data_IF_990154402511
#
_entry.id   IF_990154402511
#
_cell.length_a   1.000
_cell.length_b   1.000
_cell.length_c   1.000
_cell.angle_alpha   90.00
_cell.angle_beta   90.00
_cell.angle_gamma   90.00
#
_symmetry.space_group_name_H-M   'P 1'
#
loop_
_entity.id
_entity.type
_entity.pdbx_description
1 polymer ?
#
# COMPACT_ATOMS: atom_id res chain seq x y z
N UNK A 1 12.44 -14.35 16.26
CA UNK A 1 12.06 -15.28 15.24
C UNK A 1 10.35 -15.00 14.61
N UNK A 2 10.22 -13.68 13.92
CA UNK A 2 9.78 -13.13 13.45
C UNK A 2 9.97 -12.53 12.45
N UNK A 3 10.35 -13.04 11.21
CA UNK A 3 11.18 -12.44 10.05
C UNK A 3 10.48 -13.00 8.76
N UNK A 4 8.86 -13.77 8.70
CA UNK A 4 8.35 -14.28 7.61
C UNK A 4 6.40 -13.34 7.73
N UNK A 5 6.55 -12.31 8.39
CA UNK A 5 4.63 -11.85 8.22
C UNK A 5 4.93 -10.52 7.76
N UNK A 6 5.53 -9.68 6.51
CA UNK A 6 5.46 -9.04 5.54
C UNK A 6 4.93 -9.74 4.33
N UNK A 7 3.11 -10.14 4.68
CA UNK A 7 2.84 -10.35 3.56
C UNK A 7 2.60 -9.69 2.58
N UNK A 8 2.56 -8.80 1.84
CA UNK A 8 2.47 -7.45 0.72
C UNK A 8 0.92 -8.22 0.16
N UNK A 9 -0.35 -8.13 0.81
CA UNK A 9 -1.41 -8.84 0.37
C UNK A 9 -1.72 -8.23 -0.31
N UNK A 10 -1.49 -8.70 -1.86
CA UNK A 10 -2.08 -7.76 -3.24
C UNK A 10 -4.11 -8.58 -2.84
N UNK A 11 -4.39 -7.94 -1.92
CA UNK A 11 -5.79 -8.29 -2.16
C UNK A 11 -6.24 -7.53 -3.61
N UNK A 12 -6.62 -8.18 -4.79
CA UNK A 12 -7.40 -7.37 -5.60
C UNK A 12 -8.82 -7.65 -5.71
N UNK A 13 -9.48 -6.94 -5.02
CA UNK A 13 -10.62 -7.17 -4.62
C UNK A 13 -11.39 -6.42 -5.81
N UNK A 14 -12.63 -7.26 -6.28
CA UNK A 14 -13.61 -7.27 -7.63
C UNK A 14 -14.50 -5.79 -6.57
N UNK A 15 -13.80 -4.73 -7.36
CA UNK A 15 -14.44 -3.39 -7.36
C UNK A 15 -15.86 -3.18 -7.78
N UNK A 16 -16.90 -3.69 -7.16
CA UNK A 16 -17.91 -2.86 -7.51
C UNK A 16 -18.37 -1.46 -7.30
N UNK A 17 -18.27 -0.69 -8.53
CA UNK A 17 -19.10 0.52 -8.45
C UNK A 17 -17.91 1.64 -7.69
N UNK A 18 -17.08 1.83 -8.73
CA UNK A 18 -16.52 3.36 -8.24
C UNK A 18 -16.52 4.28 -9.58
N UNK A 19 -17.07 5.47 -8.84
CA UNK A 19 -16.99 6.36 -9.48
C UNK A 19 -15.51 6.29 -10.77
N UNK A 20 -15.64 6.71 -12.12
CA UNK A 20 -14.79 6.37 -13.08
C UNK A 20 -13.42 7.24 -12.88
N UNK A 21 -12.83 7.19 -12.21
CA UNK A 21 -11.37 8.22 -12.18
C UNK A 21 -10.92 7.57 -13.29
N UNK A 22 -10.41 7.92 -14.46
CA UNK A 22 -10.04 7.91 -15.62
C UNK A 22 -8.33 7.32 -15.74
N UNK A 23 -8.25 6.45 -15.13
CA UNK A 23 -7.12 5.32 -14.07
C UNK A 23 -7.02 4.20 -15.26
N UNK A 24 -7.49 4.20 -16.63
CA UNK A 24 -6.86 3.06 -17.50
C UNK A 24 -5.50 3.03 -18.17
N UNK A 25 -5.36 2.00 -18.41
CA UNK A 25 -3.66 1.61 -18.19
C UNK A 25 -4.13 0.75 -19.53
N UNK A 26 -2.93 0.69 -20.32
CA UNK A 26 -2.67 -0.52 -21.28
C UNK A 26 -2.54 -1.53 -21.23
N UNK A 27 -2.87 -2.49 -22.08
CA UNK A 27 -2.99 -3.92 -22.12
C UNK A 27 -1.17 -3.78 -21.50
N UNK A 28 -0.46 -3.56 -22.23
CA UNK A 28 0.95 -3.57 -22.38
C UNK A 28 1.57 -3.33 -20.96
N UNK A 29 1.12 -2.55 -20.27
CA UNK A 29 1.33 -2.16 -18.60
C UNK A 29 0.69 -2.99 -17.87
N UNK A 30 -0.45 -3.55 -18.31
CA UNK A 30 -1.51 -4.47 -17.49
C UNK A 30 -0.24 -5.95 -17.57
N UNK A 31 0.06 -6.25 -18.58
CA UNK A 31 0.68 -7.22 -18.54
C UNK A 31 2.02 -7.31 -18.05
N UNK A 32 2.89 -6.30 -17.57
CA UNK A 32 4.09 -6.44 -17.06
C UNK A 32 3.85 -6.00 -15.51
N UNK A 33 2.64 -5.23 -14.59
CA UNK A 33 2.15 -5.22 -13.69
C UNK A 33 2.00 -6.93 -13.14
N UNK A 34 1.10 -7.45 -14.06
CA UNK A 34 0.91 -9.15 -13.62
C UNK A 34 2.33 -10.07 -12.96
N UNK A 35 3.00 -9.88 -14.51
CA UNK A 35 4.25 -10.67 -14.35
C UNK A 35 5.58 -9.93 -13.13
N UNK A 36 5.64 -9.10 -12.77
CA UNK A 36 6.57 -8.41 -11.71
C UNK A 36 5.82 -8.60 -10.80
N UNK A 37 4.54 -9.04 -10.39
CA UNK A 37 3.83 -9.04 -9.55
C UNK A 37 4.40 -10.55 -8.85
N UNK A 38 3.64 -11.44 -10.03
CA UNK A 38 4.52 -13.11 -9.41
C UNK A 38 5.45 -13.19 -9.67
N UNK A 39 6.53 -12.51 -10.15
CA UNK A 39 8.07 -13.04 -9.73
C UNK A 39 8.45 -12.59 -8.50
N UNK A 40 7.81 -11.52 -7.82
CA UNK A 40 7.83 -10.70 -6.44
C UNK A 40 7.48 -11.99 -5.92
N UNK A 41 6.41 -12.64 -6.01
CA UNK A 41 5.62 -13.17 -5.01
C UNK A 41 6.44 -14.70 -5.13
N UNK A 42 7.14 -15.12 -5.95
CA UNK A 42 7.76 -16.56 -6.21
C UNK A 42 9.24 -16.39 -5.54
N UNK A 43 9.65 -15.08 -5.06
CA UNK A 43 10.93 -14.67 -4.73
C UNK A 43 11.96 -14.40 -5.37
N UNK A 44 11.52 -14.46 -7.08
CA UNK A 44 12.11 -14.16 -8.45
C UNK A 44 13.05 -12.95 -8.47
N UNK A 45 13.34 -12.53 -7.69
CA UNK A 45 13.85 -11.32 -7.88
C UNK A 45 14.59 -11.05 -8.64
N UNK A 46 15.30 -11.82 -9.91
CA UNK A 46 16.21 -11.55 -11.02
C UNK A 46 15.22 -11.11 -12.38
N UNK A 47 14.31 -11.88 -12.63
CA UNK A 47 13.25 -11.76 -13.35
C UNK A 47 12.51 -10.97 -13.00
N UNK A 48 12.06 -10.41 -11.74
CA UNK A 48 11.39 -9.05 -11.27
C UNK A 48 12.42 -7.59 -12.02
N UNK A 49 13.62 -7.77 -11.41
CA UNK A 49 14.26 -6.77 -11.70
C UNK A 49 14.28 -6.21 -13.57
N UNK A 50 14.30 -7.53 -13.66
CA UNK A 50 14.80 -7.23 -15.35
C UNK A 50 13.49 -6.57 -16.24
N UNK A 51 12.09 -7.19 -15.68
CA UNK A 51 11.21 -6.72 -16.31
C UNK A 51 11.20 -5.46 -15.88
N UNK A 52 11.05 -5.18 -14.38
CA UNK A 52 11.15 -3.92 -13.83
C UNK A 52 12.03 -2.78 -14.76
N UNK A 53 13.40 -3.16 -14.92
CA UNK A 53 13.71 -2.28 -15.69
C UNK A 53 13.43 -2.14 -17.38
N UNK A 54 12.65 -3.08 -17.89
CA UNK A 54 12.33 -3.05 -19.33
C UNK A 54 11.05 -1.89 -19.67
N UNK A 55 10.65 -2.07 -18.47
CA UNK A 55 8.91 -1.02 -18.33
C UNK A 55 9.66 0.13 -17.97
N UNK A 56 10.41 0.07 -17.24
CA UNK A 56 10.92 1.68 -16.89
C UNK A 56 11.49 2.47 -18.51
N UNK A 57 12.58 1.74 -18.83
CA UNK A 57 12.93 2.30 -20.17
C UNK A 57 12.31 2.55 -20.68
N UNK A 58 10.97 1.97 -21.41
CA UNK A 58 9.89 2.44 -22.25
C UNK A 58 9.17 3.58 -21.65
N UNK A 59 8.89 3.85 -20.23
CA UNK A 59 7.78 5.28 -20.07
C UNK A 59 8.89 6.08 -19.30
N UNK A 60 10.39 6.07 -19.56
CA UNK A 60 11.42 7.16 -19.17
C UNK A 60 10.77 8.85 -19.52
N UNK A 61 10.70 8.75 -21.00
CA UNK A 61 10.23 10.01 -21.45
C UNK A 61 8.88 10.95 -20.81
N UNK A 62 8.21 10.27 -20.15
CA UNK A 62 6.53 10.31 -19.85
C UNK A 62 6.36 10.89 -18.27
N UNK A 63 6.92 11.90 -17.86
CA UNK A 63 7.14 11.72 -16.29
C UNK A 63 5.76 11.87 -15.54
N UNK A 64 4.89 12.23 -16.08
CA UNK A 64 3.50 12.57 -15.36
C UNK A 64 2.15 11.56 -15.84
N UNK A 65 2.65 10.87 -16.46
CA UNK A 65 1.77 9.32 -17.11
C UNK A 65 1.41 8.92 -15.71
N UNK A 66 0.12 8.12 -15.42
CA UNK A 66 -0.58 7.26 -14.48
C UNK A 66 0.66 5.88 -14.69
N UNK A 67 1.25 5.27 -15.72
CA UNK A 67 1.99 4.35 -15.84
C UNK A 67 3.61 4.13 -15.13
N UNK A 68 3.53 5.67 -15.42
CA UNK A 68 5.32 6.06 -14.48
C UNK A 68 4.96 5.64 -13.09
N UNK A 69 3.89 6.71 -12.68
CA UNK A 69 3.61 5.88 -10.95
C UNK A 69 3.60 4.89 -10.90
N UNK A 70 2.63 4.04 -11.54
CA UNK A 70 2.13 2.51 -11.00
C UNK A 70 4.39 2.27 -11.38
N UNK A 71 5.15 1.95 -12.21
CA UNK A 71 6.18 1.90 -12.30
C UNK A 71 6.88 2.25 -10.87
N UNK A 72 7.04 3.38 -10.56
CA UNK A 72 7.32 3.74 -9.63
C UNK A 72 6.96 2.58 -7.89
N UNK A 73 6.02 2.40 -8.18
CA UNK A 73 4.75 1.98 -6.68
C UNK A 73 5.58 0.49 -7.24
N UNK A 74 5.86 -0.34 -8.40
CA UNK A 74 6.57 -1.67 -8.23
C UNK A 74 8.01 -1.16 -7.96
N UNK A 75 8.71 -0.87 -8.45
CA UNK A 75 10.03 -0.42 -7.58
C UNK A 75 9.70 -0.63 -5.98
N UNK A 76 8.92 0.50 -5.57
CA UNK A 76 9.20 0.44 -4.07
C UNK A 76 8.69 -1.30 -3.43
N UNK A 77 7.37 -1.44 -4.44
CA UNK A 77 6.90 -3.30 -4.03
C UNK A 77 8.10 -4.19 -4.00
N UNK A 78 9.24 -4.19 -5.03
CA UNK A 78 10.45 -4.84 -5.38
C UNK A 78 11.34 -4.16 -4.44
N UNK A 79 12.11 -3.32 -4.00
CA UNK A 79 12.49 -2.73 -3.05
C UNK A 79 12.45 -3.52 -1.27
N UNK A 80 11.08 -3.74 -1.14
CA UNK A 80 10.17 -3.79 0.07
C UNK A 80 10.46 -5.02 0.18
N UNK A 81 10.54 -5.72 -0.90
CA UNK A 81 10.09 -7.55 -0.52
C UNK A 81 11.88 -8.13 -0.24
N UNK A 82 12.97 -7.15 -0.99
CA UNK A 82 14.40 -7.78 -0.67
C UNK A 82 15.08 -6.90 0.67
N UNK A 83 13.93 -6.09 1.43
CA UNK A 83 14.43 -5.48 2.37
C UNK A 83 14.71 -4.06 2.32
N UNK A 84 15.24 -3.50 1.41
CA UNK A 84 16.31 -2.32 0.92
C UNK A 84 14.60 -1.10 0.57
N UNK A 85 14.50 -1.08 2.64
CA UNK A 85 13.49 -0.37 2.77
C UNK A 85 13.35 1.20 2.09
N UNK A 86 15.07 1.78 2.77
CA UNK A 86 15.04 3.54 1.73
C UNK A 86 15.32 3.42 0.32
N UNK A 87 15.15 2.57 -0.73
CA UNK A 87 15.19 2.28 -2.07
C UNK A 87 13.36 2.68 -2.32
N UNK A 88 12.48 1.30 -1.08
CA UNK A 88 11.67 1.29 -1.19
C UNK A 88 10.73 2.85 -0.89
N UNK A 89 10.46 3.28 0.31
CA UNK A 89 10.35 4.77 0.27
C UNK A 89 10.80 5.79 -0.88
N UNK A 90 11.88 5.85 -1.17
CA UNK A 90 12.14 6.65 -2.44
C UNK A 90 11.23 6.70 -3.64
N UNK A 91 11.41 5.29 -3.97
CA UNK A 91 9.54 5.02 -4.95
C UNK A 91 8.62 5.28 -5.04
N UNK A 92 8.34 4.84 -3.35
CA UNK A 92 6.93 5.03 -2.87
C UNK A 92 6.55 6.91 -2.96
N UNK A 93 7.60 7.50 -2.55
CA UNK A 93 7.34 9.10 -2.57
C UNK A 93 7.59 9.28 -3.88
N UNK A 94 7.76 8.55 -4.58
CA UNK A 94 8.35 9.45 -6.02
C UNK A 94 7.25 8.77 -7.00
N UNK A 95 6.58 7.75 -6.64
CA UNK A 95 4.82 7.55 -7.05
C UNK A 95 3.98 8.62 -6.44
N UNK A 96 3.73 8.69 -5.39
CA UNK A 96 3.08 9.65 -4.93
C UNK A 96 2.82 11.46 -5.70
N UNK A 97 4.10 12.12 -5.63
CA UNK A 97 4.57 13.39 -6.46
C UNK A 97 3.31 13.34 -7.92
N UNK A 98 2.65 11.99 -8.31
CA UNK A 98 2.15 12.43 -9.64
C UNK A 98 0.98 13.25 -9.24
N UNK A 99 0.51 14.01 -10.13
CA UNK A 99 -0.85 14.87 -9.05
C UNK A 99 -2.24 13.88 -9.80
N UNK A 100 -2.24 13.18 -10.98
CA UNK A 100 -3.42 12.50 -11.27
C UNK A 100 -3.03 10.95 -10.59
N UNK A 101 -3.43 10.02 -9.65
CA UNK A 101 -3.63 9.42 -8.67
C UNK A 101 -4.83 8.74 -8.60
N UNK A 102 -4.93 7.59 -9.42
CA UNK A 102 -5.92 6.79 -8.89
C UNK A 102 -6.46 6.63 -7.94
N UNK A 103 -7.52 6.83 -6.91
CA UNK A 103 -7.65 6.28 -5.88
C UNK A 103 -7.47 5.18 -4.86
N UNK A 104 -7.95 4.03 -5.85
CA UNK A 104 -7.07 2.56 -4.99
C UNK A 104 -5.50 2.46 -4.83
N UNK A 105 -4.72 2.97 -6.03
CA UNK A 105 -3.52 2.88 -6.46
C UNK A 105 -2.56 4.30 -5.18
N UNK A 106 -3.30 5.22 -4.67
CA UNK A 106 -2.48 6.08 -4.15
C UNK A 106 -3.14 5.95 -2.76
N UNK A 107 -4.00 4.75 -2.19
CA UNK A 107 -4.17 4.33 -1.00
C UNK A 107 -3.25 3.37 -0.85
N UNK A 108 -3.04 2.51 -2.17
CA UNK A 108 -2.11 1.17 -1.87
C UNK A 108 -0.55 2.19 -1.27
N UNK A 109 -0.43 2.96 -2.13
CA UNK A 109 1.26 3.62 -2.15
C UNK A 109 1.37 3.95 -0.73
N UNK A 110 0.28 4.86 -0.40
CA UNK A 110 0.62 4.99 1.34
C UNK A 110 0.76 4.15 2.58
N UNK A 111 -0.38 3.23 1.84
CA UNK A 111 -0.38 2.15 2.84
C UNK A 111 1.30 1.36 2.84
N UNK A 112 1.83 1.14 1.64
CA UNK A 112 3.34 0.64 1.68
C UNK A 112 4.24 1.67 2.02
N UNK A 113 4.07 2.69 1.81
CA UNK A 113 5.24 3.70 2.29
C UNK A 113 4.81 3.84 3.78
N UNK A 114 4.33 3.54 4.61
CA UNK A 114 3.67 3.70 6.04
C UNK A 114 4.51 2.74 6.27
N UNK A 115 4.34 1.29 6.03
CA UNK A 115 5.09 0.27 6.76
C UNK A 115 6.37 0.74 6.16
N UNK A 116 7.01 0.91 5.47
CA UNK A 116 8.27 1.14 5.06
C UNK A 116 8.79 1.85 6.08
N UNK A 117 8.14 3.42 6.52
CA UNK A 117 8.43 3.64 7.59
C UNK A 117 8.51 3.55 9.16
N UNK A 118 7.72 2.57 8.99
CA UNK A 118 7.27 1.73 10.47
C UNK A 118 8.56 0.94 10.57
N UNK A 119 9.22 0.08 9.34
CA UNK A 119 10.41 -0.55 9.43
C UNK A 119 11.56 0.07 10.07
N UNK A 120 11.68 1.70 9.30
CA UNK A 120 12.92 1.91 9.51
C UNK A 120 12.81 3.19 10.19
N UNK A 121 11.26 3.02 11.31
CA UNK A 121 11.09 3.38 12.38
C UNK A 121 11.53 5.14 12.37
N UNK A 122 10.78 5.56 11.34
CA UNK A 122 10.28 7.15 11.11
C UNK A 122 8.89 7.22 12.02
N UNK A 123 8.52 7.03 13.00
CA UNK A 123 6.82 6.88 13.13
C UNK A 123 6.28 8.65 12.91
N UNK A 124 6.96 9.78 12.78
CA UNK A 124 6.08 11.16 12.70
C UNK A 124 6.13 10.80 10.81
N UNK A 125 6.30 10.10 10.20
CA UNK A 125 6.56 10.03 8.56
C UNK A 125 5.21 8.83 8.54
N UNK A 126 5.03 7.51 9.47
CA UNK A 126 4.21 6.78 9.31
C UNK A 126 2.68 7.43 9.67
N UNK A 127 2.70 8.01 10.93
CA UNK A 127 1.71 8.99 11.24
C UNK A 127 1.08 10.11 9.99
N UNK A 128 1.51 10.87 9.77
CA UNK A 128 1.47 11.73 8.83
C UNK A 128 0.64 11.29 6.80
N UNK A 129 1.78 10.03 7.00
CA UNK A 129 1.18 8.89 5.72
C UNK A 129 -0.48 8.50 6.30
N UNK A 130 -0.11 7.78 6.73
CA UNK A 130 -2.00 7.15 7.47
C UNK A 130 -2.90 8.30 7.60
N UNK A 131 -2.53 9.43 8.13
CA UNK A 131 -3.81 10.27 8.55
C UNK A 131 -3.97 10.75 6.97
N UNK A 132 -2.92 11.03 6.38
CA UNK A 132 -3.65 11.39 4.66
C UNK A 132 -4.37 10.52 3.93
N UNK A 133 -3.59 9.11 4.45
CA UNK A 133 -4.97 7.85 3.82
C UNK A 133 -6.28 8.05 4.23
N UNK A 134 -6.31 8.31 5.69
CA UNK A 134 -7.70 8.29 6.28
C UNK A 134 -8.38 9.42 5.52
N UNK A 135 -8.04 10.51 5.81
CA UNK A 135 -8.49 11.90 4.63
C UNK A 135 -8.84 11.81 3.25
N UNK A 136 -8.16 10.76 2.83
CA UNK A 136 -8.53 10.31 1.27
C UNK A 136 -9.42 9.27 1.16
N UNK A 137 -9.50 8.01 1.98
CA UNK A 137 -10.27 6.75 1.96
C UNK A 137 -11.76 7.59 2.53
N UNK A 138 -12.07 8.15 3.83
CA UNK A 138 -13.44 7.98 4.50
C UNK A 138 -14.19 8.40 3.50
N UNK A 139 -14.18 9.61 3.51
CA UNK A 139 -15.20 10.20 2.24
C UNK A 139 -15.16 9.73 1.04
N UNK A 140 -14.95 8.53 0.72
CA UNK A 140 -15.06 8.28 -0.58
C UNK A 140 -15.34 6.67 -0.29
N UNK A 141 -15.84 6.31 0.66
CA UNK A 141 -16.70 5.44 1.15
C UNK A 141 -15.12 3.99 1.19
N UNK A 142 -14.05 4.36 1.12
CA UNK A 142 -13.18 3.10 1.75
C UNK A 142 -12.96 3.26 3.03
N UNK A 143 -12.96 2.14 3.56
CA UNK A 143 -12.53 1.43 4.70
C UNK A 143 -10.79 2.04 5.32
N UNK A 144 -10.79 2.88 6.33
CA UNK A 144 -9.45 2.54 7.46
C UNK A 144 -8.89 1.64 7.78
N UNK A 145 -8.50 0.55 7.18
CA UNK A 145 -8.39 -0.92 7.95
C UNK A 145 -7.96 -1.39 9.20
N UNK A 146 -8.05 -2.44 10.02
CA UNK A 146 -7.85 -2.70 11.15
C UNK A 146 -6.33 -2.48 11.06
N UNK A 147 -5.52 -2.94 10.27
CA UNK A 147 -3.95 -3.08 9.90
C UNK A 147 -3.61 -1.60 10.07
N UNK A 148 -4.34 -0.65 9.65
CA UNK A 148 -3.54 0.87 9.70
C UNK A 148 -4.07 1.63 10.51
N UNK A 149 -5.23 0.70 11.36
CA UNK A 149 -5.36 2.11 12.61
C UNK A 149 -3.98 1.42 13.48
N UNK A 150 -4.26 -0.25 13.61
CA UNK A 150 -2.79 -0.49 14.71
C UNK A 150 -1.59 -0.23 13.87
N UNK A 151 -1.09 0.05 13.02
CA UNK A 151 0.23 0.88 12.86
C UNK A 151 0.68 2.51 13.22
N UNK A 152 -0.93 2.63 13.13
CA UNK A 152 -0.69 4.20 13.67
C UNK A 152 -0.61 3.92 15.27
N UNK A 153 -1.68 3.58 15.43
CA UNK A 153 -1.08 3.31 16.83
C UNK A 153 -0.04 2.83 17.76
N UNK A 154 0.38 2.10 17.21
CA UNK A 154 1.84 2.01 17.88
C UNK A 154 2.62 3.09 17.55
N UNK A 155 2.82 3.57 16.44
CA UNK A 155 3.70 4.76 16.03
C UNK A 155 3.59 5.61 17.17
N UNK A 156 2.54 5.91 17.30
CA UNK A 156 1.73 6.99 18.18
C UNK A 156 2.07 6.37 19.97
N UNK A 157 2.45 5.50 20.39
CA UNK A 157 2.83 4.70 21.13
C UNK A 157 4.55 4.74 20.93
N UNK A 158 5.18 4.58 20.28
CA UNK A 158 6.34 4.30 20.13
C UNK A 158 6.77 6.12 20.45
N UNK A 159 6.01 6.81 19.89
CA UNK A 159 6.33 8.74 20.33
C UNK A 159 5.48 8.84 21.67
N UNK A 160 5.49 7.97 22.63
CA UNK A 160 4.92 8.52 23.65
C UNK A 160 3.17 8.67 23.85
N UNK A 161 3.06 8.77 23.10
CA UNK A 161 1.75 9.11 22.65
C UNK A 161 0.31 8.44 22.81
N UNK A 162 0.20 8.45 24.17
CA UNK A 162 -0.52 7.40 24.84
C UNK A 162 -1.93 7.16 24.68
N UNK A 163 -2.62 8.29 24.58
CA UNK A 163 -4.24 8.77 24.43
C UNK A 163 -4.54 8.21 22.91
N UNK A 164 -3.93 9.10 22.29
CA UNK A 164 -4.03 8.46 20.59
C UNK A 164 -3.43 7.03 20.06
N UNK A 165 -2.53 6.63 20.83
CA UNK A 165 -2.22 5.20 20.69
C UNK A 165 -3.55 4.09 21.06
N UNK A 166 -3.90 4.62 22.07
CA UNK A 166 -5.02 3.99 22.81
C UNK A 166 -6.61 4.20 22.02
N UNK A 167 -6.92 4.90 21.61
CA UNK A 167 -7.91 4.88 20.45
C UNK A 167 -8.10 4.56 19.55
N UNK A 168 -6.59 4.49 18.51
CA UNK A 168 -6.36 3.99 17.62
C UNK A 168 -6.13 2.11 17.59
N UNK A 169 -5.79 1.77 18.90
CA UNK A 169 -5.63 0.55 18.64
C UNK A 169 -7.31 0.01 19.15
N UNK A 170 -7.51 0.70 20.15
CA UNK A 170 -8.94 0.09 20.52
C UNK A 170 -9.94 -0.18 19.54
N UNK A 171 -10.24 1.31 18.20
CA UNK A 171 -10.92 0.93 17.28
C UNK A 171 -10.39 0.12 16.25
N UNK A 172 -9.31 -0.35 15.97
CA UNK A 172 -9.38 -1.97 15.53
C UNK A 172 -9.55 -3.01 15.47
N UNK A 173 -9.28 -2.82 17.08
CA UNK A 173 -9.90 -4.74 18.16
C UNK A 173 -11.30 -4.05 17.72
N UNK A 174 -12.14 -3.16 18.23
CA UNK A 174 -13.68 -3.16 17.98
C UNK A 174 -14.03 -3.55 16.32
N UNK A 175 -13.32 -3.29 15.20
CA UNK A 175 -13.49 -3.52 14.14
C UNK A 175 -13.34 -5.11 13.89
N UNK A 176 -12.11 -6.14 14.21
CA UNK A 176 -12.36 -6.90 14.33
C UNK A 176 -13.13 -7.59 14.78
N UNK A 177 -13.25 -7.71 15.86
CA UNK A 177 -14.69 -8.30 16.75
C UNK A 177 -15.88 -7.91 15.89
N UNK A 178 -16.45 -6.89 15.21
CA UNK A 178 -17.21 -6.85 14.47
C UNK A 178 -17.56 -8.19 13.21
N UNK A 179 -16.40 -7.96 12.32
CA UNK A 179 -16.49 -8.65 11.52
C UNK A 179 -16.18 -10.25 11.99
N UNK A 180 -15.79 -10.46 12.57
CA UNK A 180 -15.78 -11.90 13.38
C UNK A 180 -17.24 -12.23 13.68
N UNK A 181 -18.06 -11.16 13.94
CA UNK A 181 -19.40 -11.32 14.73
C UNK A 181 -20.37 -11.68 13.24
N UNK A 182 -20.20 -10.44 12.41
CA UNK A 182 -20.60 -10.71 10.93
C UNK A 182 -20.73 -11.87 9.80
N UNK A 183 -19.40 -12.62 10.24
CA UNK A 183 -19.00 -13.65 9.53
C UNK A 183 -19.76 -14.92 10.46
N UNK A 184 -19.60 -14.78 11.58
CA UNK A 184 -20.26 -15.78 12.54
C UNK A 184 -21.63 -15.87 12.27
N UNK A 185 -22.44 -15.09 11.52
CA UNK A 185 -24.04 -15.10 11.29
C UNK A 185 -24.24 -15.23 9.85
N UNK A 186 -23.10 -15.31 9.25
CA UNK A 186 -23.25 -15.38 7.70
C UNK A 186 -22.83 -16.80 7.67
N UNK A 187 -22.29 -17.54 8.45
CA UNK A 187 -22.12 -19.43 8.59
C UNK A 187 -23.19 -19.87 9.00
N UNK A 188 -23.72 -19.18 9.72
CA UNK A 188 -25.42 -19.56 10.36
C UNK A 188 -26.48 -19.41 9.88
N UNK A 189 -26.46 -18.53 9.08
CA UNK A 189 -28.02 -18.55 7.91
C UNK A 189 -27.94 -19.56 6.99
#
# INVERSE_FOLDING_TARGET
MFKKLILFLFLVSPCANLVADDCSISKFISDYLVRINNYIADDDYENAKKELDIVSLRYFKNEQSYERMLINQLWGNFYGSIESYEEAIKSFEAALRFRKLCLISNLQVRGNLAQAYFITKDFNKVISTLLKYKEIAEPRGQEFSPYHRILLGLSYNYLEQYSQAYEYISSANDMVLKYNEDWLRYELS
#
